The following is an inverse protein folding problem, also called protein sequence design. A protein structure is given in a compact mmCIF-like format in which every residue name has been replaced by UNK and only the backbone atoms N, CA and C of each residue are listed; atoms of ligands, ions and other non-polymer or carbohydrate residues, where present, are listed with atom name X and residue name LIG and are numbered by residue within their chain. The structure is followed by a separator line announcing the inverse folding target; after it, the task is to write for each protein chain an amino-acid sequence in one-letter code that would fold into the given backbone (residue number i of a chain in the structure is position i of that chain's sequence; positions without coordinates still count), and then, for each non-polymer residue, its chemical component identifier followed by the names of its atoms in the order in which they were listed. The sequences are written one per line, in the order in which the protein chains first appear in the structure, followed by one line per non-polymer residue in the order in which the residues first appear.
data_IF_813928246078
#
_entry.id   IF_813928246078
#
_cell.length_a   1.000
_cell.length_b   1.000
_cell.length_c   1.000
_cell.angle_alpha   90.00
_cell.angle_beta   90.00
_cell.angle_gamma   90.00
#
_symmetry.space_group_name_H-M   'P 1'
#
loop_
_entity.id
_entity.type
_entity.pdbx_description
1 polymer ?
#
# COMPACT_ATOMS: atom_id res chain seq x y z
N UNK A 1 39.38 2.61 17.78
CA UNK A 1 39.03 2.34 16.23
C UNK A 1 38.74 1.18 15.97
N UNK A 2 37.74 1.20 14.83
CA UNK A 2 36.80 1.67 13.91
C UNK A 2 35.94 1.18 14.04
N UNK A 3 34.74 2.48 13.82
CA UNK A 3 33.59 2.51 13.40
C UNK A 3 33.61 1.50 12.29
N UNK A 4 31.88 0.66 12.27
CA UNK A 4 31.33 0.02 10.98
C UNK A 4 29.98 0.13 11.54
N UNK A 5 29.52 1.10 10.29
CA UNK A 5 28.09 1.26 10.08
C UNK A 5 26.78 0.13 10.94
N UNK A 6 26.28 1.36 11.60
CA UNK A 6 24.69 0.76 11.77
C UNK A 6 24.13 1.41 10.29
N UNK A 7 24.20 0.61 9.44
CA UNK A 7 22.98 0.98 8.44
C UNK A 7 22.06 0.76 8.75
N UNK A 8 21.35 2.28 9.13
CA UNK A 8 19.58 2.35 9.12
C UNK A 8 19.29 2.04 7.87
N UNK A 9 18.73 0.70 7.97
CA UNK A 9 17.77 0.06 7.11
C UNK A 9 16.35 0.87 6.99
N UNK A 10 16.01 1.01 5.87
CA UNK A 10 15.27 2.38 5.59
C UNK A 10 14.24 2.54 6.85
N UNK A 11 13.62 3.69 7.30
CA UNK A 11 12.99 3.55 8.30
C UNK A 11 11.24 2.67 7.70
N UNK A 12 10.99 1.47 8.21
CA UNK A 12 10.24 0.80 7.98
C UNK A 12 9.09 1.68 7.96
N UNK A 13 8.51 2.54 6.89
CA UNK A 13 7.12 3.40 7.17
C UNK A 13 5.83 2.33 7.48
N UNK A 14 5.68 2.12 8.54
CA UNK A 14 4.74 1.27 9.37
C UNK A 14 3.61 1.68 8.23
N UNK A 15 2.75 -0.02 7.76
CA UNK A 15 1.78 0.49 7.37
C UNK A 15 0.80 1.04 8.04
N UNK A 16 0.40 1.96 7.12
CA UNK A 16 -0.79 2.83 7.73
C UNK A 16 -1.86 2.10 8.72
N UNK A 17 -2.22 2.05 9.81
CA UNK A 17 -2.94 1.29 10.34
C UNK A 17 -3.44 2.02 11.94
N UNK A 18 -4.72 1.54 12.22
CA UNK A 18 -5.25 1.97 13.05
C UNK A 18 -6.35 0.67 14.41
N UNK A 19 -6.67 1.03 15.59
CA UNK A 19 -7.04 -0.49 15.75
C UNK A 19 -8.55 0.45 16.35
N UNK A 20 -9.93 -0.43 15.65
CA UNK A 20 -11.06 0.08 15.93
C UNK A 20 -10.93 -0.25 17.41
N UNK A 21 -12.33 0.66 17.77
CA UNK A 21 -13.01 0.18 19.59
C UNK A 21 -12.97 -1.10 19.91
N UNK A 22 -13.14 -1.96 19.02
CA UNK A 22 -13.48 -3.41 19.24
C UNK A 22 -11.79 -4.29 18.95
N UNK A 23 -11.00 -3.71 19.28
CA UNK A 23 -9.99 -3.61 19.34
C UNK A 23 -8.90 -4.69 17.87
N UNK A 24 -9.85 -4.79 16.67
CA UNK A 24 -9.42 -4.90 15.39
C UNK A 24 -8.67 -4.29 14.64
N UNK A 25 -7.24 -4.76 14.85
CA UNK A 25 -6.27 -3.90 13.85
C UNK A 25 -6.64 -3.81 11.98
N UNK A 26 -7.33 -2.79 11.87
CA UNK A 26 -7.22 -2.32 10.20
C UNK A 26 -5.75 -1.94 9.72
N UNK A 27 -5.15 -2.16 8.28
CA UNK A 27 -4.25 -1.65 7.69
C UNK A 27 -4.46 -1.63 6.32
N UNK A 28 -4.17 -0.42 5.46
CA UNK A 28 -4.22 -0.39 4.33
C UNK A 28 -2.40 -0.05 3.61
N UNK A 29 -2.21 -0.70 2.84
CA UNK A 29 -0.74 -1.05 1.73
C UNK A 29 -1.17 -0.66 0.37
N UNK A 30 -0.12 -0.10 -0.35
CA UNK A 30 -0.07 -0.33 -1.78
C UNK A 30 0.82 -1.51 -1.92
N UNK A 31 0.19 -2.63 -2.72
CA UNK A 31 0.75 -3.67 -3.28
C UNK A 31 1.02 -2.99 -5.19
N UNK A 32 2.52 -2.90 -5.40
CA UNK A 32 3.10 -3.41 -6.86
C UNK A 32 2.65 -4.57 -6.95
N UNK A 33 1.86 -4.85 -7.61
CA UNK A 33 2.50 -6.68 -8.68
C UNK A 33 3.45 -6.34 -10.11
N UNK A 34 4.13 -6.98 -10.27
CA UNK A 34 4.88 -7.26 -11.55
C UNK A 34 4.28 -8.19 -12.48
N UNK A 35 3.68 -8.45 -13.39
CA UNK A 35 3.81 -8.85 -14.96
C UNK A 35 4.24 -8.24 -15.67
N UNK A 36 5.39 -9.25 -16.21
CA UNK A 36 6.31 -9.02 -17.10
C UNK A 36 6.36 -7.83 -18.18
N UNK A 37 5.12 -6.81 -18.43
CA UNK A 37 5.03 -5.97 -19.25
C UNK A 37 4.43 -5.01 -19.21
N UNK A 38 3.21 -4.72 -17.72
CA UNK A 38 3.11 -3.62 -17.36
C UNK A 38 2.69 -3.90 -15.89
N UNK A 39 3.19 -3.04 -15.28
CA UNK A 39 3.45 -3.37 -13.63
C UNK A 39 1.70 -2.86 -12.87
N UNK A 40 1.17 -3.90 -12.09
CA UNK A 40 -0.30 -3.10 -11.80
C UNK A 40 0.14 -2.86 -10.30
N UNK A 41 -0.60 -1.64 -9.57
CA UNK A 41 -0.50 -1.42 -8.55
C UNK A 41 -2.06 -1.44 -8.21
N UNK A 42 -2.09 -1.63 -6.77
CA UNK A 42 -3.16 -1.99 -6.38
C UNK A 42 -3.44 -1.64 -4.90
N UNK A 43 -4.56 -1.07 -3.98
CA UNK A 43 -4.71 -1.01 -2.45
C UNK A 43 -5.56 -1.74 -2.27
N UNK A 44 -4.15 -2.66 -1.00
CA UNK A 44 -4.77 -4.33 -0.08
C UNK A 44 -5.08 -3.39 1.17
N UNK A 45 -6.33 -3.81 1.32
CA UNK A 45 -7.08 -3.46 2.83
C UNK A 45 -6.88 -5.08 3.65
N UNK A 46 -6.29 -4.82 4.94
CA UNK A 46 -6.12 -5.92 5.92
C UNK A 46 -7.02 -5.25 6.87
N UNK A 47 -8.19 -6.04 7.15
CA UNK A 47 -9.46 -6.10 8.09
C UNK A 47 -9.07 -7.21 9.16
N UNK A 48 -7.59 -7.58 9.78
CA UNK A 48 -7.58 -8.70 10.69
C UNK A 48 -8.42 -9.74 10.29
N UNK A 49 -8.15 -10.90 11.30
CA UNK A 49 -8.73 -12.08 11.60
C UNK A 49 -10.08 -12.32 11.74
N UNK A 50 -11.02 -12.63 10.63
CA UNK A 50 -12.45 -12.77 11.24
C UNK A 50 -12.50 -13.45 12.66
N UNK A 51 -13.63 -12.98 13.38
CA UNK A 51 -13.27 -13.64 14.75
C UNK A 51 -14.85 -14.08 14.70
N UNK A 52 -15.55 -15.17 14.30
CA UNK A 52 -16.77 -16.07 13.95
C UNK A 52 -16.57 -16.99 13.13
N UNK A 53 -16.22 -16.94 12.47
CA UNK A 53 -15.94 -18.04 11.43
C UNK A 53 -17.00 -18.71 10.36
N UNK A 54 -18.06 -17.51 10.11
CA UNK A 54 -18.83 -17.47 9.18
C UNK A 54 -18.93 -16.12 8.13
N UNK A 55 -18.13 -16.71 7.12
CA UNK A 55 -17.55 -16.00 5.87
C UNK A 55 -19.14 -15.07 5.61
N UNK A 56 -18.42 -13.71 5.06
CA UNK A 56 -19.59 -12.76 4.90
C UNK A 56 -20.05 -12.02 6.34
N UNK A 57 -19.02 -11.56 7.34
CA UNK A 57 -18.92 -10.96 8.53
C UNK A 57 -18.77 -9.17 8.33
N UNK A 58 -19.86 -8.84 8.08
CA UNK A 58 -19.35 -7.05 8.14
C UNK A 58 -18.38 -7.15 9.72
N UNK A 59 -17.09 -5.71 9.32
CA UNK A 59 -16.26 -5.00 10.06
C UNK A 59 -17.49 -4.14 10.60
N UNK A 60 -17.88 -3.41 11.86
CA UNK A 60 -18.52 -2.77 12.06
C UNK A 60 -17.73 -1.51 12.33
N UNK A 61 -17.75 -0.02 12.30
CA UNK A 61 -16.96 1.50 11.96
C UNK A 61 -17.74 2.10 12.81
N UNK A 62 -16.96 2.82 13.75
CA UNK A 62 -17.60 4.45 14.18
C UNK A 62 -17.26 5.25 13.10
N UNK A 63 -18.31 6.21 12.85
CA UNK A 63 -18.13 7.26 11.70
C UNK A 63 -16.86 8.05 11.78
N UNK A 64 -16.03 8.09 12.70
CA UNK A 64 -14.63 8.71 13.08
C UNK A 64 -13.66 7.75 12.64
N UNK A 65 -13.72 5.99 12.74
CA UNK A 65 -13.30 5.09 12.07
C UNK A 65 -13.22 4.97 11.01
N UNK A 66 -14.22 4.86 10.38
CA UNK A 66 -14.72 4.82 8.94
C UNK A 66 -14.23 6.34 7.75
N UNK A 67 -14.30 7.21 8.68
CA UNK A 67 -13.54 8.50 8.40
C UNK A 67 -12.09 8.62 7.79
N UNK A 68 -11.12 7.48 9.26
CA UNK A 68 -10.40 7.50 9.31
C UNK A 68 -9.66 6.60 8.32
N UNK A 69 -9.89 5.07 7.85
CA UNK A 69 -10.10 4.27 6.74
C UNK A 69 -10.16 4.66 5.40
N UNK A 70 -11.23 5.87 5.16
CA UNK A 70 -11.18 6.38 3.71
C UNK A 70 -10.21 7.09 3.33
N UNK A 71 -9.31 8.22 4.51
CA UNK A 71 -8.09 8.87 4.54
C UNK A 71 -7.01 8.05 4.09
N UNK A 72 -6.25 6.77 4.68
CA UNK A 72 -5.52 6.11 4.66
C UNK A 72 -5.87 5.52 2.90
N UNK A 73 -6.95 5.12 2.91
CA UNK A 73 -7.43 4.37 1.19
C UNK A 73 -7.21 5.44 0.52
N UNK A 74 -7.27 6.77 -0.02
CA UNK A 74 -7.17 7.56 -0.63
C UNK A 74 -5.70 8.12 -0.51
N UNK A 75 -5.01 8.08 0.33
CA UNK A 75 -4.01 8.18 0.21
C UNK A 75 -3.05 7.39 -0.31
N UNK A 76 -3.63 5.70 -0.37
CA UNK A 76 -2.75 4.70 -0.44
C UNK A 76 -3.03 5.36 -2.37
N UNK A 77 -4.05 4.98 -2.37
CA UNK A 77 -4.76 4.86 -4.14
C UNK A 77 -4.06 6.36 -4.82
N UNK A 78 -3.27 7.42 -4.18
CA UNK A 78 -2.81 7.95 -5.00
C UNK A 78 -1.67 7.41 -5.12
N UNK A 79 -1.01 6.95 -4.09
CA UNK A 79 0.22 6.43 -3.93
C UNK A 79 0.39 5.30 -5.47
N UNK A 80 -0.79 4.51 -5.70
CA UNK A 80 -0.79 3.73 -6.28
C UNK A 80 -1.09 4.36 -8.03
N UNK A 81 -1.37 5.64 -8.25
CA UNK A 81 -1.61 6.25 -9.51
C UNK A 81 -0.34 6.96 -9.63
N UNK A 82 0.11 7.09 -8.79
CA UNK A 82 1.39 8.33 -8.97
C UNK A 82 3.21 7.54 -9.68
N UNK A 83 2.79 6.75 -9.21
CA UNK A 83 4.15 5.03 -9.22
C UNK A 83 3.90 4.92 -10.87
N UNK A 84 3.01 4.78 -11.37
CA UNK A 84 2.49 4.70 -13.07
C UNK A 84 3.28 6.27 -13.39
N UNK A 85 4.75 6.73 -13.26
CA UNK A 85 5.69 7.29 -14.09
C UNK A 85 5.63 7.16 -15.46
N UNK A 86 5.88 8.47 -16.58
CA UNK A 86 5.46 8.33 -17.44
C UNK A 86 6.19 7.20 -18.35
N UNK A 87 5.91 6.68 -18.96
CA UNK A 87 6.33 5.20 -19.55
C UNK A 87 7.58 5.98 -21.05
N UNK A 88 9.04 6.20 -20.34
CA UNK A 88 10.37 6.58 -20.90
C UNK A 88 9.96 6.97 -22.66
N UNK A 89 10.43 7.94 -23.30
CA UNK A 89 9.64 8.27 -24.58
C UNK A 89 10.51 6.83 -25.56
N UNK A 90 10.39 6.01 -26.54
CA UNK A 90 10.86 4.82 -26.76
C UNK A 90 11.98 5.82 -27.32
N UNK A 91 13.68 5.75 -26.97
CA UNK A 91 14.38 5.62 -27.68
C UNK A 91 14.25 4.60 -29.26
N UNK A 92 13.50 5.28 -29.91
CA UNK A 92 13.79 4.33 -31.90
C UNK A 92 14.68 5.19 -32.23
N UNK A 93 16.01 4.10 -31.77
CA UNK A 93 17.01 3.99 -32.78
C UNK A 93 16.32 3.86 -34.09
N UNK A 94 16.44 4.50 -34.99
CA UNK A 94 16.45 4.53 -36.42
C UNK A 94 17.52 5.57 -36.74
N UNK A 95 18.85 4.24 -37.33
CA UNK A 95 19.63 4.88 -37.60
C UNK A 95 19.73 5.48 -39.36
N UNK A 96 20.51 5.87 -40.45
CA UNK A 96 20.47 5.93 -41.62
C UNK A 96 19.56 7.07 -42.40
N UNK A 97 19.92 7.70 -43.03
CA UNK A 97 21.12 8.38 -43.99
C UNK A 97 21.95 9.19 -43.89
#
# INVERSE_FOLDING_TARGET
MTTTGRDLLPTEVEDPSFVTACGRRIAVRCLRLAPADRPIGRVALDVGRERGGVPGTWAALTADEARALARLLLLQAGLVEGGEGPGEPSRQGVASL
#
